data_IF_787824807231
#
_entry.id   IF_787824807231
#
_cell.length_a   1.000
_cell.length_b   1.000
_cell.length_c   1.000
_cell.angle_alpha   90.00
_cell.angle_beta   90.00
_cell.angle_gamma   90.00
#
_symmetry.space_group_name_H-M   'P 1'
#
loop_
_entity.id
_entity.type
_entity.pdbx_description
1 polymer ?
#
# COMPACT_ATOMS: atom_id res chain seq x y z
N UNK A 1 -23.57 -5.49 -11.42
CA UNK A 1 -22.50 -5.06 -12.61
C UNK A 1 -21.51 -6.02 -13.17
N UNK A 2 -21.15 -6.67 -13.85
CA UNK A 2 -20.20 -7.31 -14.46
C UNK A 2 -18.98 -6.89 -14.94
N UNK A 3 -17.94 -6.74 -14.29
CA UNK A 3 -16.53 -6.02 -14.96
C UNK A 3 -15.30 -7.30 -15.40
N UNK A 4 -14.60 -6.80 -15.92
CA UNK A 4 -13.22 -7.63 -16.21
C UNK A 4 -12.30 -6.86 -15.46
N UNK A 5 -10.91 -8.21 -14.45
CA UNK A 5 -10.00 -7.37 -14.27
C UNK A 5 -8.73 -7.14 -15.04
N UNK A 6 -8.27 -5.67 -14.96
CA UNK A 6 -7.57 -5.53 -15.59
C UNK A 6 -5.89 -5.96 -14.63
N UNK A 7 -5.70 -6.41 -12.82
CA UNK A 7 -5.11 -6.57 -12.81
C UNK A 7 -5.18 -7.04 -11.48
N UNK A 8 -4.74 -8.20 -10.60
CA UNK A 8 -4.89 -8.53 -9.77
C UNK A 8 -5.23 -7.93 -8.56
N UNK A 9 -6.54 -8.09 -7.79
CA UNK A 9 -6.87 -7.16 -6.78
C UNK A 9 -6.92 -7.89 -5.73
N UNK A 10 -6.75 -7.55 -4.46
CA UNK A 10 -6.83 -8.33 -3.59
C UNK A 10 -8.28 -8.32 -2.99
N UNK A 11 -8.20 -9.41 -2.40
CA UNK A 11 -9.64 -9.97 -1.88
C UNK A 11 -11.39 -9.59 -3.06
N UNK A 12 -11.00 -9.44 -4.31
CA UNK A 12 -11.73 -9.76 -5.29
C UNK A 12 -11.69 -10.01 -6.32
N UNK A 13 -10.11 -10.57 -6.96
CA UNK A 13 -10.12 -11.22 -8.04
C UNK A 13 -8.62 -11.14 -8.90
N UNK A 14 -8.59 -11.70 -9.80
CA UNK A 14 -7.15 -12.07 -10.89
C UNK A 14 -7.70 -11.05 -11.69
N UNK A 15 -6.39 -11.19 -12.77
CA UNK A 15 -6.21 -10.50 -14.00
C UNK A 15 -7.05 -11.41 -15.38
N UNK A 16 -8.04 -10.76 -15.68
CA UNK A 16 -8.90 -11.20 -16.73
C UNK A 16 -10.21 -11.93 -16.06
N UNK A 17 -10.24 -11.92 -14.57
CA UNK A 17 -11.48 -12.23 -14.11
C UNK A 17 -12.99 -11.55 -14.34
N UNK A 18 -14.00 -12.38 -14.52
CA UNK A 18 -14.83 -11.45 -15.09
C UNK A 18 -15.59 -11.53 -13.37
N UNK A 19 -16.17 -10.53 -12.64
CA UNK A 19 -16.31 -10.01 -11.71
C UNK A 19 -17.76 -9.56 -11.70
N UNK A 20 -18.79 -10.06 -10.10
CA UNK A 20 -20.04 -9.11 -10.79
C UNK A 20 -19.72 -8.81 -9.06
N UNK A 21 -19.69 -6.74 -9.34
CA UNK A 21 -20.09 -6.09 -7.90
C UNK A 21 -20.89 -5.07 -7.95
N UNK A 22 -20.57 -4.50 -6.82
CA UNK A 22 -21.71 -3.14 -6.79
C UNK A 22 -21.56 -2.31 -7.65
N UNK A 23 -22.49 -1.54 -8.39
CA UNK A 23 -22.20 -0.62 -9.41
C UNK A 23 -20.99 1.13 -9.31
N UNK A 24 -21.48 1.53 -7.88
CA UNK A 24 -20.63 2.21 -7.21
C UNK A 24 -19.45 1.62 -6.88
N UNK A 25 -18.96 1.35 -6.79
CA UNK A 25 -17.80 0.39 -6.54
C UNK A 25 -17.04 0.04 -7.78
N UNK A 26 -17.41 -0.33 -8.57
CA UNK A 26 -17.19 -0.62 -10.07
C UNK A 26 -16.42 0.92 -10.55
N UNK A 27 -17.46 1.63 -10.30
CA UNK A 27 -17.31 3.28 -11.06
C UNK A 27 -16.56 3.77 -10.85
N UNK A 28 -16.26 3.88 -9.19
CA UNK A 28 -15.92 4.78 -8.29
C UNK A 28 -14.31 4.48 -7.96
N UNK A 29 -13.94 3.17 -7.89
CA UNK A 29 -12.86 2.60 -7.58
C UNK A 29 -12.48 1.86 -8.64
N UNK A 30 -12.99 0.88 -8.95
CA UNK A 30 -11.96 -0.22 -10.23
C UNK A 30 -11.77 0.58 -11.22
N UNK A 31 -12.88 1.60 -12.17
CA UNK A 31 -12.85 1.69 -13.54
C UNK A 31 -12.19 3.00 -13.63
N UNK A 32 -12.60 3.93 -12.15
CA UNK A 32 -11.84 4.61 -12.06
C UNK A 32 -10.68 5.16 -11.67
N UNK A 33 -9.91 4.03 -11.38
CA UNK A 33 -8.55 3.55 -11.09
C UNK A 33 -8.00 2.75 -12.46
N UNK A 34 -8.40 2.97 -12.89
CA UNK A 34 -7.83 1.96 -14.35
C UNK A 34 -7.74 0.17 -14.25
N UNK A 35 -8.54 -0.30 -13.33
CA UNK A 35 -8.22 -1.41 -12.37
C UNK A 35 -9.12 -2.38 -13.42
N UNK A 36 -9.73 -1.96 -13.66
CA UNK A 36 -11.00 -2.90 -14.50
C UNK A 36 -11.63 -2.05 -15.49
N UNK A 37 -12.74 -3.02 -16.25
CA UNK A 37 -13.24 -2.23 -17.38
C UNK A 37 -14.59 -3.17 -17.50
N UNK A 38 -15.67 -2.05 -18.17
CA UNK A 38 -16.61 -3.05 -17.84
C UNK A 38 -16.51 -4.49 -19.08
N UNK A 39 -17.18 -5.38 -18.66
CA UNK A 39 -17.39 -6.85 -19.35
C UNK A 39 -18.17 -6.99 -20.56
N UNK A 40 -17.68 -6.20 -21.82
CA UNK A 40 -18.32 -5.79 -22.85
C UNK A 40 -17.63 -7.23 -23.47
N UNK A 41 -18.34 -7.71 -24.67
CA UNK A 41 -17.61 -8.84 -25.69
C UNK A 41 -16.03 -8.47 -25.98
N UNK A 42 -16.77 -6.54 -26.47
CA UNK A 42 -14.93 -6.30 -26.73
C UNK A 42 -14.12 -6.18 -26.06
N UNK A 43 -14.47 -5.63 -24.72
CA UNK A 43 -13.42 -5.98 -23.38
C UNK A 43 -12.53 -6.93 -23.13
N UNK A 44 -13.68 -7.76 -23.03
CA UNK A 44 -13.24 -9.88 -22.44
C UNK A 44 -12.67 -9.67 -23.88
N UNK A 45 -12.35 -9.89 -24.87
CA UNK A 45 -11.75 -10.33 -26.19
C UNK A 45 -10.12 -9.39 -26.03
N UNK A 46 -10.18 -7.60 -26.08
CA UNK A 46 -8.83 -7.17 -25.81
C UNK A 46 -8.56 -7.46 -24.47
N UNK A 47 -8.84 -8.16 -23.55
CA UNK A 47 -7.97 -8.46 -21.95
C UNK A 47 -7.21 -9.90 -22.40
N UNK A 48 -7.99 -11.02 -22.94
CA UNK A 48 -7.70 -12.18 -23.14
C UNK A 48 -6.47 -11.88 -24.44
N UNK A 49 -6.54 -10.92 -25.53
CA UNK A 49 -5.30 -11.01 -25.80
C UNK A 49 -4.10 -9.84 -25.27
N UNK A 50 -4.55 -9.55 -24.28
CA UNK A 50 -3.57 -8.77 -23.23
C UNK A 50 -2.78 -9.10 -21.70
N UNK A 51 -3.74 -10.51 -21.84
CA UNK A 51 -3.65 -11.31 -20.59
C UNK A 51 -1.94 -11.93 -20.23
N UNK A 52 -1.01 -11.71 -21.10
CA UNK A 52 0.19 -12.02 -21.10
C UNK A 52 0.90 -11.22 -20.69
N UNK A 53 0.77 -10.10 -21.23
CA UNK A 53 1.41 -8.74 -21.18
C UNK A 53 0.98 -8.39 -19.69
N UNK A 54 -0.34 -8.25 -19.23
CA UNK A 54 -0.32 -7.41 -18.33
C UNK A 54 -0.19 -8.92 -16.68
N UNK A 55 0.03 -9.78 -16.95
CA UNK A 55 0.75 -11.25 -16.11
C UNK A 55 1.71 -10.58 -16.19
N UNK A 56 2.85 -10.34 -17.09
CA UNK A 56 4.53 -10.07 -17.07
C UNK A 56 4.58 -8.82 -16.40
N UNK A 57 3.55 -7.73 -16.29
CA UNK A 57 3.82 -6.52 -16.06
C UNK A 57 3.72 -6.53 -14.51
N UNK A 58 2.68 -7.60 -14.30
CA UNK A 58 2.42 -7.74 -12.31
C UNK A 58 3.48 -8.44 -11.90
N UNK A 59 3.99 -9.64 -12.77
CA UNK A 59 5.29 -10.18 -12.32
C UNK A 59 6.18 -9.68 -11.70
N UNK A 60 6.78 -8.20 -12.83
CA UNK A 60 7.90 -7.36 -12.67
C UNK A 60 7.36 -6.45 -11.52
N UNK A 61 6.30 -6.19 -10.94
CA UNK A 61 5.57 -5.27 -10.08
C UNK A 61 5.80 -6.11 -8.92
N UNK A 62 5.63 -6.99 -8.64
CA UNK A 62 6.29 -8.39 -7.81
C UNK A 62 7.17 -8.60 -7.42
N UNK A 63 8.09 -8.35 -8.18
CA UNK A 63 9.58 -8.93 -7.80
C UNK A 63 10.28 -7.57 -7.38
N UNK A 64 10.10 -6.86 -8.11
CA UNK A 64 10.17 -5.05 -7.39
C UNK A 64 9.69 -5.10 -5.66
N UNK A 65 8.43 -5.07 -5.37
CA UNK A 65 7.92 -5.34 -4.47
C UNK A 65 8.57 -6.65 -3.49
N UNK A 66 9.11 -7.21 -3.90
CA UNK A 66 9.49 -8.43 -3.21
C UNK A 66 10.97 -8.28 -2.43
N UNK A 67 11.52 -7.20 -3.42
CA UNK A 67 13.08 -6.63 -3.27
C UNK A 67 12.62 -5.70 -1.55
N UNK A 68 11.58 -4.45 -2.70
CA UNK A 68 11.71 -3.94 -1.72
C UNK A 68 11.66 -4.36 0.01
N UNK A 69 10.31 -5.76 -0.03
CA UNK A 69 9.64 -5.99 1.33
C UNK A 69 11.39 -6.70 2.03
N UNK A 70 12.11 -7.67 1.63
CA UNK A 70 13.38 -7.97 1.91
C UNK A 70 14.31 -6.89 2.53
N UNK A 71 14.02 -5.54 1.68
CA UNK A 71 14.97 -4.43 2.40
C UNK A 71 14.54 -4.46 3.72
N UNK A 72 13.19 -4.28 3.60
CA UNK A 72 12.43 -3.35 4.53
C UNK A 72 12.20 -3.57 5.90
N UNK A 73 11.76 -5.32 5.42
CA UNK A 73 10.56 -5.90 6.74
C UNK A 73 11.67 -6.36 7.56
N UNK A 74 11.17 -6.41 8.72
CA UNK A 74 11.53 -6.28 9.96
C UNK A 74 12.34 -5.01 10.85
N UNK A 75 12.45 -3.89 9.78
CA UNK A 75 13.24 -2.97 10.25
C UNK A 75 12.79 -1.80 11.16
N UNK A 76 13.55 -1.17 11.79
CA UNK A 76 12.80 -0.25 13.09
C UNK A 76 13.46 1.26 12.56
N UNK A 77 12.29 2.09 12.20
CA UNK A 77 12.62 3.48 12.13
C UNK A 77 12.20 4.62 13.17
N UNK A 78 12.49 5.45 13.31
CA UNK A 78 12.81 6.39 14.73
C UNK A 78 12.20 7.68 14.06
N UNK A 79 10.89 7.92 14.63
CA UNK A 79 10.20 9.02 14.38
C UNK A 79 10.47 10.35 15.69
N UNK A 80 11.15 11.50 15.36
CA UNK A 80 10.89 12.43 16.53
C UNK A 80 9.41 13.53 16.28
N UNK A 81 9.06 13.31 17.92
CA UNK A 81 7.75 14.15 17.58
C UNK A 81 7.30 14.39 19.19
N UNK A 82 6.66 15.65 18.82
CA UNK A 82 6.64 16.30 20.30
C UNK A 82 5.48 16.10 20.97
N UNK A 83 5.99 15.03 22.26
CA UNK A 83 4.91 14.43 23.11
C UNK A 83 4.62 15.69 24.62
N UNK A 84 3.58 15.52 25.15
CA UNK A 84 3.14 15.96 26.41
C UNK A 84 3.80 15.17 27.36
N UNK A 85 3.62 15.82 28.84
CA UNK A 85 4.29 14.92 29.80
C UNK A 85 3.77 13.57 30.16
N UNK A 86 2.31 13.28 29.83
CA UNK A 86 1.64 12.41 29.69
C UNK A 86 2.44 11.30 28.66
N UNK A 87 3.66 11.54 27.70
CA UNK A 87 3.42 10.52 26.44
C UNK A 87 3.06 10.90 25.36
N UNK A 88 1.89 11.71 25.55
CA UNK A 88 0.86 11.84 24.60
C UNK A 88 1.50 12.66 23.47
N UNK A 89 1.21 12.27 21.93
CA UNK A 89 1.92 13.23 21.20
C UNK A 89 0.54 14.04 20.93
N UNK A 90 1.80 15.27 20.26
CA UNK A 90 0.99 16.85 19.89
C UNK A 90 0.08 16.73 19.11
N UNK A 91 0.22 15.14 17.90
CA UNK A 91 -0.31 15.42 16.03
C UNK A 91 -0.16 13.66 16.11
N UNK A 92 -0.78 12.71 15.70
CA UNK A 92 -0.29 11.66 15.09
C UNK A 92 0.68 11.29 14.13
N UNK A 93 1.27 10.30 14.22
CA UNK A 93 2.04 10.13 12.93
C UNK A 93 1.15 9.27 11.78
N UNK A 94 1.52 10.16 10.50
CA UNK A 94 0.48 9.76 9.24
C UNK A 94 1.33 9.23 8.25
N UNK A 95 1.03 7.95 8.03
CA UNK A 95 1.83 7.65 6.54
C UNK A 95 2.70 8.43 5.86
N UNK A 96 2.52 9.37 5.68
CA UNK A 96 3.45 10.72 4.75
C UNK A 96 4.51 10.52 5.63
N UNK A 97 4.83 10.54 6.67
CA UNK A 97 5.62 11.13 7.71
C UNK A 97 6.67 9.69 7.51
N UNK A 98 5.65 8.38 7.43
CA UNK A 98 6.44 6.81 7.30
C UNK A 98 7.14 7.19 6.23
N UNK A 99 6.28 7.30 5.10
CA UNK A 99 7.06 7.43 3.11
C UNK A 99 7.89 8.43 3.29
N UNK A 100 8.13 9.45 4.22
CA UNK A 100 9.35 10.43 3.84
C UNK A 100 10.56 9.60 4.50
N UNK A 101 10.27 9.10 5.67
CA UNK A 101 11.13 8.80 6.65
C UNK A 101 12.04 7.38 6.21
N UNK A 102 11.40 6.35 5.35
CA UNK A 102 11.70 5.28 4.53
C UNK A 102 12.27 6.21 3.54
N UNK A 103 12.11 6.92 3.02
CA UNK A 103 12.70 7.40 1.44
C UNK A 103 14.16 8.56 1.99
N UNK A 104 14.50 9.02 2.96
CA UNK A 104 15.44 9.47 3.49
C UNK A 104 16.43 8.64 4.01
N UNK A 105 15.76 7.30 4.39
CA UNK A 105 16.79 5.94 5.57
C UNK A 105 17.47 5.05 4.36
N UNK A 106 16.50 4.46 3.29
CA UNK A 106 16.78 3.76 2.48
C UNK A 106 16.58 3.82 1.27
N UNK A 107 16.15 5.30 0.81
CA UNK A 107 15.78 5.21 -0.45
C UNK A 107 14.82 5.15 -1.03
N UNK A 108 14.10 4.71 -0.79
CA UNK A 108 12.94 3.65 -1.32
C UNK A 108 11.68 4.41 -1.38
N UNK A 109 11.09 4.86 -2.62
CA UNK A 109 9.91 5.84 -3.18
C UNK A 109 8.68 4.80 -2.47
N UNK A 110 7.66 4.84 -1.29
CA UNK A 110 6.96 4.12 -0.90
C UNK A 110 5.67 5.27 -0.72
N UNK A 111 4.61 5.18 -1.62
CA UNK A 111 3.57 5.73 -1.45
C UNK A 111 2.70 5.80 -0.13
N UNK A 112 2.34 6.75 0.75
CA UNK A 112 1.44 6.59 1.54
C UNK A 112 0.44 6.26 1.49
N UNK A 113 -0.59 5.37 0.82
CA UNK A 113 -1.22 5.31 0.70
C UNK A 113 -0.97 3.09 0.81
N UNK A 114 0.45 2.77 0.02
CA UNK A 114 0.63 1.14 1.00
C UNK A 114 0.94 1.27 2.47
N UNK A 115 0.78 2.12 3.13
CA UNK A 115 0.90 2.27 4.19
C UNK A 115 -0.14 1.93 4.81
N UNK A 116 -0.68 0.93 6.18
CA UNK A 116 -1.27 0.90 6.80
C UNK A 116 -1.35 0.57 8.40
N UNK A 117 -1.47 1.77 9.28
CA UNK A 117 -1.11 2.10 10.60
C UNK A 117 -2.15 1.13 11.05
N UNK A 118 -1.92 -0.10 11.75
CA UNK A 118 -3.08 -0.99 12.31
C UNK A 118 -4.02 -0.29 13.49
N UNK A 119 -3.46 1.09 14.04
CA UNK A 119 -3.77 2.02 15.00
C UNK A 119 -3.03 3.25 14.76
N UNK A 120 -4.04 4.07 15.17
CA UNK A 120 -3.61 5.58 14.58
C UNK A 120 -2.08 5.83 15.51
N UNK A 121 -0.79 5.93 15.45
CA UNK A 121 -0.09 6.25 16.53
C UNK A 121 -0.05 7.84 16.78
N UNK A 122 -0.07 7.56 18.41
CA UNK A 122 -0.73 9.23 18.99
C UNK A 122 0.10 9.28 20.74
N UNK A 123 1.11 8.23 20.63
CA UNK A 123 1.81 8.12 21.55
C UNK A 123 3.26 7.40 21.18
N UNK A 124 4.30 7.85 22.59
CA UNK A 124 5.41 7.43 22.06
C UNK A 124 5.57 5.82 22.27
N UNK A 125 6.50 4.98 22.11
CA UNK A 125 7.02 3.84 21.70
C UNK A 125 6.87 3.34 20.67
N UNK A 126 6.84 1.68 20.65
CA UNK A 126 7.43 1.47 19.33
C UNK A 126 5.87 0.61 18.75
N UNK A 127 5.46 0.92 17.61
CA UNK A 127 4.24 0.02 16.77
C UNK A 127 5.10 -0.57 15.66
N UNK A 128 3.99 -1.16 15.45
CA UNK A 128 4.12 -1.96 14.42
C UNK A 128 3.22 -1.29 12.78
N UNK A 129 3.71 -1.64 11.40
CA UNK A 129 3.01 -0.83 10.52
C UNK A 129 3.06 -1.56 9.14
N UNK A 130 2.32 -2.14 9.02
CA UNK A 130 2.12 -2.69 7.41
C UNK A 130 2.13 -1.93 6.70
N UNK A 131 3.28 -2.04 5.40
CA UNK A 131 2.97 -1.89 4.11
C UNK A 131 2.72 -2.68 2.77
N UNK A 132 2.04 -2.67 2.38
CA UNK A 132 1.27 -3.21 1.59
C UNK A 132 1.80 -2.38 -0.28
N UNK A 133 3.01 -3.80 -0.45
CA UNK A 133 4.00 -3.39 -2.01
C UNK A 133 2.99 -3.64 -3.09
N UNK A 134 2.80 -5.02 -2.63
CA UNK A 134 1.70 -5.73 -4.30
C UNK A 134 0.41 -6.10 -3.15
N UNK A 135 -0.57 -6.67 -3.80
CA UNK A 135 -1.81 -7.56 -3.79
C UNK A 135 -1.23 -8.71 -2.88
N UNK A 136 0.04 -9.19 -3.41
CA UNK A 136 0.40 -10.69 -2.57
C UNK A 136 1.38 -10.09 -1.70
N UNK A 137 2.06 -8.81 -1.61
CA UNK A 137 2.98 -8.76 -1.12
C UNK A 137 3.45 -7.32 -0.06
N UNK A 138 3.27 -8.19 1.65
CA UNK A 138 2.83 -7.30 2.57
C UNK A 138 4.54 -7.31 3.11
N UNK A 139 5.09 -6.45 3.93
CA UNK A 139 6.25 -6.25 4.87
C UNK A 139 5.52 -5.44 6.17
N UNK A 140 6.04 -5.86 7.21
CA UNK A 140 6.07 -5.40 8.79
C UNK A 140 6.82 -4.48 8.89
N UNK A 141 7.11 -3.50 9.24
CA UNK A 141 8.51 -2.39 9.53
C UNK A 141 7.38 -1.97 11.16
N UNK A 142 8.42 -1.31 12.05
CA UNK A 142 8.19 -1.44 13.35
C UNK A 142 8.89 0.45 13.71
N UNK A 143 7.87 0.83 13.81
CA UNK A 143 8.55 2.42 14.17
C UNK A 143 8.21 2.79 15.69
N UNK A 144 9.49 3.57 16.01
CA UNK A 144 9.75 3.82 17.08
C UNK A 144 9.60 5.05 17.65
N UNK A 145 8.63 5.60 18.14
CA UNK A 145 8.10 7.12 18.55
C UNK A 145 8.97 7.64 19.34
N UNK A 146 9.63 8.67 19.51
CA UNK A 146 10.80 9.49 20.72
C UNK A 146 10.26 10.54 20.56
N UNK A 147 10.50 11.32 22.02
CA UNK A 147 10.35 12.57 21.82
C UNK A 147 11.32 13.41 21.58
N UNK A 148 10.93 15.05 20.73
CA UNK A 148 11.48 15.74 20.12
C UNK A 148 12.51 16.59 21.47
N UNK A 149 11.73 16.73 22.47
CA UNK A 149 12.48 17.74 23.56
C UNK A 149 13.55 17.75 24.16
N UNK A 150 14.55 16.36 24.09
CA UNK A 150 15.31 16.52 24.29
C UNK A 150 16.33 17.44 23.76
N UNK A 151 16.67 17.91 22.82
CA UNK A 151 16.99 19.11 22.23
C UNK A 151 17.62 20.44 22.81
N UNK A 152 18.52 19.70 23.65
CA UNK A 152 18.80 21.34 24.48
C UNK A 152 20.31 21.77 24.21
#
# INVERSE_FOLDING_TARGET
MKIILLENVRKIGSIGEIIDVKRGFARNFLISNKKALYASKENIAEVKKIKSELGKKDAEKKREAQKISEQINGKEYQVKKLSTENKELYGSVKPTEISKLILENDKLDIKPSMIQPITEIKSLGKFNVKIILHSEIESEITINVVTAETIQ
#
